data_IF_264628315815
#
_entry.id   IF_264628315815
#
_cell.length_a   1.000
_cell.length_b   1.000
_cell.length_c   1.000
_cell.angle_alpha   90.00
_cell.angle_beta   90.00
_cell.angle_gamma   90.00
#
_symmetry.space_group_name_H-M   'P 1'
#
loop_
_entity.id
_entity.type
_entity.pdbx_description
1 polymer ?
#
# COMPACT_ATOMS: atom_id res chain seq x y z
N UNK A 1 2.97 33.30 62.42
CA UNK A 1 2.85 34.71 62.66
C UNK A 1 2.19 35.82 61.77
N UNK A 2 1.47 36.21 61.04
CA UNK A 2 -0.05 36.17 61.42
C UNK A 2 -0.53 36.69 59.90
N UNK A 3 -1.92 36.41 59.54
CA UNK A 3 -2.91 36.67 58.98
C UNK A 3 -2.49 37.94 57.90
N UNK A 4 -2.87 37.11 56.61
CA UNK A 4 -4.80 36.89 55.96
C UNK A 4 -5.58 38.02 56.43
N UNK A 5 -5.92 38.69 55.37
CA UNK A 5 -6.80 38.92 55.19
C UNK A 5 -7.82 38.87 53.49
N UNK A 6 -8.81 37.47 53.93
CA UNK A 6 -9.75 37.86 53.78
C UNK A 6 -10.55 38.27 52.80
N UNK A 7 -10.91 37.71 51.77
CA UNK A 7 -12.44 36.93 51.64
C UNK A 7 -12.96 37.24 51.19
N UNK A 8 -14.12 37.68 50.19
CA UNK A 8 -15.67 37.68 50.34
C UNK A 8 -15.97 37.11 48.89
N UNK A 9 -16.77 36.17 48.99
CA UNK A 9 -18.20 35.64 48.66
C UNK A 9 -18.31 35.45 47.02
N UNK A 10 -18.85 34.62 46.33
CA UNK A 10 -19.24 33.24 46.71
C UNK A 10 -20.01 32.52 46.40
N UNK A 11 -19.96 31.11 45.92
CA UNK A 11 -21.22 30.03 45.36
C UNK A 11 -20.94 29.90 44.05
N UNK A 12 -20.76 28.09 44.32
CA UNK A 12 -20.99 27.24 44.73
C UNK A 12 -21.40 25.93 43.78
N UNK A 13 -21.09 24.91 43.85
CA UNK A 13 -20.70 23.41 43.50
C UNK A 13 -20.78 23.26 42.21
N UNK A 14 -21.03 21.77 41.41
CA UNK A 14 -20.17 21.15 41.66
C UNK A 14 -20.71 20.23 40.37
N UNK A 15 -19.62 19.12 40.15
CA UNK A 15 -20.37 17.75 39.22
C UNK A 15 -20.30 17.98 38.13
N UNK A 16 -19.65 17.53 36.47
CA UNK A 16 -19.25 16.23 36.65
C UNK A 16 -18.28 15.99 35.09
N UNK A 17 -17.50 14.92 34.75
CA UNK A 17 -16.50 14.76 33.77
C UNK A 17 -16.98 15.12 32.51
N UNK A 18 -15.81 15.60 31.55
CA UNK A 18 -16.01 15.65 29.77
C UNK A 18 -15.03 15.79 29.68
N UNK A 19 -14.12 14.93 28.46
CA UNK A 19 -14.10 15.02 27.54
C UNK A 19 -12.25 15.80 27.48
N UNK A 20 -11.09 14.89 27.19
CA UNK A 20 -10.19 14.45 26.85
C UNK A 20 -10.91 15.05 25.08
N UNK A 21 -10.66 16.77 24.81
CA UNK A 21 -10.66 16.52 23.75
C UNK A 21 -8.78 16.27 23.16
N UNK A 22 -9.12 15.54 21.67
CA UNK A 22 -7.90 15.04 21.09
C UNK A 22 -7.21 16.44 20.43
N UNK A 23 -6.20 17.23 20.99
CA UNK A 23 -5.78 18.35 20.30
C UNK A 23 -4.97 17.78 18.94
N UNK A 24 -5.52 17.97 18.04
CA UNK A 24 -5.34 18.02 16.35
C UNK A 24 -6.32 19.27 15.74
N UNK A 25 -6.29 20.53 16.44
CA UNK A 25 -6.44 21.73 15.78
C UNK A 25 -5.11 22.89 15.90
N UNK A 26 -4.38 22.34 14.79
CA UNK A 26 -3.66 23.03 14.47
C UNK A 26 -3.42 23.88 13.08
N UNK A 27 -4.11 25.16 12.87
CA UNK A 27 -3.84 26.13 12.08
C UNK A 27 -4.01 25.93 10.38
N UNK A 28 -5.11 26.35 10.09
CA UNK A 28 -5.51 26.68 8.89
C UNK A 28 -5.88 28.60 9.12
N UNK A 29 -4.79 29.46 9.14
CA UNK A 29 -4.67 30.55 8.98
C UNK A 29 -4.26 31.12 7.95
N UNK A 30 -4.53 31.01 6.59
CA UNK A 30 -3.54 31.93 5.63
C UNK A 30 -4.83 32.44 4.75
N UNK A 31 -4.06 33.76 5.64
CA UNK A 31 -4.71 34.82 4.15
C UNK A 31 -4.27 35.23 2.78
N UNK A 32 -5.04 34.87 1.43
CA UNK A 32 -3.86 35.14 -0.03
C UNK A 32 -4.86 34.24 -0.58
N UNK A 33 -5.82 34.86 -1.22
CA UNK A 33 -6.41 34.60 -2.46
C UNK A 33 -5.87 33.87 -3.56
N UNK A 34 -6.35 32.25 -3.83
CA UNK A 34 -6.98 31.71 -5.23
C UNK A 34 -7.40 30.53 -5.07
N UNK A 35 -8.00 30.91 -5.91
CA UNK A 35 -9.41 29.97 -6.04
C UNK A 35 -9.04 28.57 -6.30
N UNK A 36 -8.59 27.67 -5.33
CA UNK A 36 -8.28 26.37 -5.64
C UNK A 36 -9.56 25.95 -6.59
N UNK A 37 -9.90 25.45 -7.70
CA UNK A 37 -10.38 24.57 -8.26
C UNK A 37 -10.27 23.13 -7.58
N UNK A 38 -11.09 22.67 -7.19
CA UNK A 38 -11.84 21.33 -7.39
C UNK A 38 -11.53 20.63 -8.40
N UNK A 39 -10.15 19.59 -8.39
CA UNK A 39 -10.27 18.52 -9.50
C UNK A 39 -11.56 17.90 -9.80
N UNK A 40 -12.02 17.95 -11.11
CA UNK A 40 -13.23 16.82 -11.30
C UNK A 40 -12.71 15.23 -10.72
N UNK A 41 -13.18 15.13 -9.26
CA UNK A 41 -13.02 13.46 -8.19
C UNK A 41 -13.72 12.22 -9.11
N UNK A 42 -13.74 12.59 -10.14
CA UNK A 42 -14.45 11.54 -11.18
C UNK A 42 -13.38 10.58 -11.68
N UNK A 43 -13.32 9.71 -11.29
CA UNK A 43 -12.38 8.43 -12.18
C UNK A 43 -12.87 8.40 -13.16
N UNK A 44 -12.42 7.92 -14.50
CA UNK A 44 -13.02 7.38 -16.04
C UNK A 44 -13.67 6.17 -15.48
N UNK A 45 -14.83 5.96 -16.10
CA UNK A 45 -15.58 4.96 -16.37
C UNK A 45 -14.74 4.05 -17.30
N UNK A 46 -13.39 4.14 -17.72
CA UNK A 46 -12.47 3.00 -18.36
C UNK A 46 -11.73 2.45 -17.44
N UNK A 47 -11.33 2.80 -16.13
CA UNK A 47 -10.21 2.16 -15.55
C UNK A 47 -10.86 0.80 -15.00
N UNK A 48 -10.30 -0.18 -15.39
CA UNK A 48 -11.08 -1.53 -14.94
C UNK A 48 -9.58 -2.49 -14.42
N UNK A 49 -8.15 -2.21 -14.67
CA UNK A 49 -7.27 -2.68 -13.85
C UNK A 49 -6.54 -1.90 -12.75
N UNK A 50 -5.98 -2.21 -12.24
CA UNK A 50 -4.39 -1.79 -11.64
C UNK A 50 -3.53 -1.01 -12.55
N UNK A 51 -3.11 -1.59 -14.23
CA UNK A 51 -2.32 -0.89 -14.92
C UNK A 51 -2.94 -0.15 -15.17
N UNK A 52 -4.58 0.22 -15.43
CA UNK A 52 -4.88 1.55 -15.93
C UNK A 52 -5.01 2.42 -15.12
N UNK A 53 -5.34 2.32 -13.68
CA UNK A 53 -5.00 2.98 -12.47
C UNK A 53 -3.96 3.68 -12.62
N UNK A 54 -3.20 3.19 -12.70
CA UNK A 54 -1.53 3.69 -12.02
C UNK A 54 -1.46 4.60 -13.77
N UNK A 55 -1.59 4.34 -15.17
CA UNK A 55 -1.53 5.06 -16.34
C UNK A 55 -2.13 6.43 -16.04
N UNK A 56 -3.63 6.05 -15.49
CA UNK A 56 -4.57 7.16 -14.98
C UNK A 56 -3.90 8.22 -14.12
N UNK A 57 -3.44 7.73 -13.16
CA UNK A 57 -2.64 8.56 -12.41
C UNK A 57 -1.10 9.48 -12.57
N UNK A 58 -0.58 8.60 -13.66
CA UNK A 58 0.88 9.11 -14.58
C UNK A 58 0.23 9.64 -15.80
N UNK A 59 -0.80 10.12 -16.19
CA UNK A 59 -0.83 10.65 -17.54
C UNK A 59 -0.51 12.21 -17.22
N UNK A 60 -0.11 12.62 -17.94
CA UNK A 60 0.23 14.31 -18.60
C UNK A 60 -1.45 15.26 -18.44
N UNK A 61 -1.04 16.14 -17.87
CA UNK A 61 -2.73 16.91 -17.68
C UNK A 61 -2.48 18.45 -17.97
N UNK A 62 -3.10 19.22 -19.39
CA UNK A 62 -2.97 20.06 -19.23
C UNK A 62 -3.51 21.21 -17.81
N UNK A 63 -2.88 22.11 -17.70
CA UNK A 63 -2.89 23.50 -16.89
C UNK A 63 -3.66 24.57 -17.52
N UNK A 64 -4.53 24.63 -17.70
CA UNK A 64 -5.12 25.97 -18.30
C UNK A 64 -4.81 27.38 -17.50
N UNK A 65 -4.25 28.74 -18.24
CA UNK A 65 -4.44 29.64 -17.40
C UNK A 65 -2.92 29.68 -16.76
N UNK A 66 -2.20 29.16 -16.91
CA UNK A 66 -0.63 28.73 -16.23
C UNK A 66 -0.18 29.98 -16.48
N UNK A 67 0.43 31.54 -15.14
CA UNK A 67 0.81 32.11 -15.49
C UNK A 67 2.47 31.80 -15.24
N UNK A 68 3.33 32.11 -16.24
CA UNK A 68 4.90 32.11 -16.24
C UNK A 68 5.57 32.69 -15.56
N UNK A 69 6.17 32.14 -14.87
CA UNK A 69 6.84 33.40 -13.57
C UNK A 69 7.73 34.37 -14.24
N UNK A 70 8.77 33.52 -15.29
CA UNK A 70 9.65 34.41 -16.02
C UNK A 70 9.11 35.27 -16.87
N UNK A 71 7.74 35.22 -17.71
CA UNK A 71 7.70 35.75 -18.69
C UNK A 71 6.26 36.57 -18.52
N UNK A 72 5.60 36.62 -17.75
CA UNK A 72 4.53 36.71 -16.99
C UNK A 72 3.44 36.43 -17.90
N UNK A 73 3.06 36.06 -18.83
CA UNK A 73 2.02 35.23 -19.68
C UNK A 73 1.42 34.27 -19.30
N UNK A 74 0.14 34.15 -19.77
CA UNK A 74 -0.65 32.99 -19.42
C UNK A 74 -0.98 31.75 -20.58
N UNK A 75 -0.51 31.29 -20.32
CA UNK A 75 0.22 29.50 -21.10
C UNK A 75 -1.04 28.53 -20.48
N UNK A 76 -1.04 27.82 -21.72
CA UNK A 76 -1.44 26.20 -21.36
C UNK A 76 0.01 25.67 -20.82
N UNK A 77 -0.15 24.97 -19.64
CA UNK A 77 1.16 24.11 -19.12
C UNK A 77 1.03 22.45 -19.08
N UNK A 78 1.64 21.58 -19.08
CA UNK A 78 1.43 20.22 -18.98
C UNK A 78 2.51 19.58 -17.68
N UNK A 79 2.02 19.19 -16.65
CA UNK A 79 1.66 18.46 -15.29
C UNK A 79 1.78 16.98 -15.66
N UNK A 80 2.82 16.30 -15.37
CA UNK A 80 2.66 14.55 -15.55
C UNK A 80 3.81 14.13 -14.14
N UNK A 81 2.91 13.08 -13.53
CA UNK A 81 4.03 12.55 -12.33
C UNK A 81 4.46 10.96 -12.97
N UNK A 82 5.71 10.95 -12.25
CA UNK A 82 6.17 9.21 -12.64
C UNK A 82 6.54 8.50 -11.51
N UNK A 83 6.49 7.35 -11.76
CA UNK A 83 7.20 6.62 -10.12
C UNK A 83 8.73 6.55 -10.31
N UNK A 84 9.53 6.76 -9.60
CA UNK A 84 10.61 7.00 -9.33
C UNK A 84 11.85 6.08 -8.98
N UNK A 85 10.91 5.51 -7.54
CA UNK A 85 11.29 4.43 -6.82
C UNK A 85 9.97 3.19 -6.54
N UNK A 86 10.42 2.15 -6.71
CA UNK A 86 9.78 1.06 -6.80
C UNK A 86 10.11 0.16 -5.07
N UNK A 87 9.43 0.49 -4.36
CA UNK A 87 9.52 -0.15 -2.83
C UNK A 87 9.45 -1.64 -3.25
N UNK A 88 10.27 -2.47 -2.24
CA UNK A 88 10.13 -3.90 -1.78
C UNK A 88 8.66 -3.92 -1.70
N UNK A 89 7.70 -3.83 -0.36
CA UNK A 89 6.76 -3.79 -0.59
C UNK A 89 5.50 -2.79 -0.96
N UNK A 90 4.84 -2.48 -1.54
CA UNK A 90 3.84 -1.83 -2.60
C UNK A 90 2.60 -1.89 -2.23
N UNK A 91 2.26 -0.57 -1.52
CA UNK A 91 0.88 -0.63 -0.94
C UNK A 91 -0.15 0.29 -1.51
N UNK A 92 -0.94 -0.19 -2.17
CA UNK A 92 -1.73 0.30 -3.11
C UNK A 92 -3.54 0.51 -2.50
N UNK A 93 -3.72 2.13 -2.32
CA UNK A 93 -4.95 2.49 -1.92
C UNK A 93 -5.80 2.72 -2.88
N UNK A 94 -6.97 1.57 -2.85
CA UNK A 94 -8.21 1.78 -3.43
C UNK A 94 -9.29 2.74 -3.26
N UNK A 95 -9.07 4.00 -3.54
CA UNK A 95 -9.92 4.92 -2.83
C UNK A 95 -11.55 4.61 -4.08
N UNK A 96 -12.25 3.88 -3.92
CA UNK A 96 -13.01 3.42 -5.01
C UNK A 96 -14.48 4.25 -4.09
N UNK A 97 -14.65 5.55 -4.00
CA UNK A 97 -15.75 6.15 -3.15
C UNK A 97 -16.39 7.23 -3.98
N UNK A 98 -17.36 7.23 -4.32
CA UNK A 98 -17.55 8.79 -4.87
C UNK A 98 -18.38 9.47 -4.25
N UNK A 99 -18.39 10.70 -4.37
CA UNK A 99 -19.02 12.02 -3.68
C UNK A 99 -20.32 12.20 -4.78
N UNK A 100 -21.53 12.02 -4.23
CA UNK A 100 -22.89 12.59 -4.81
C UNK A 100 -22.80 13.79 -4.24
N UNK A 101 -22.55 15.04 -5.23
CA UNK A 101 -22.90 16.31 -4.98
C UNK A 101 -24.35 16.64 -4.98
N UNK A 102 -24.94 16.83 -5.78
CA UNK A 102 -26.29 16.38 -5.61
C UNK A 102 -27.37 15.96 -4.07
N UNK A 103 -26.56 14.98 -3.88
CA UNK A 103 -27.46 14.19 -2.30
C UNK A 103 -26.41 14.52 -1.30
N UNK A 104 -25.17 15.10 -1.29
CA UNK A 104 -24.57 15.62 -0.23
C UNK A 104 -24.22 14.24 0.66
N UNK A 105 -24.32 12.90 -0.58
CA UNK A 105 -24.28 12.17 -0.07
C UNK A 105 -23.00 11.18 -0.40
N UNK A 106 -21.94 10.49 0.59
CA UNK A 106 -20.89 9.84 -0.06
C UNK A 106 -21.60 8.37 -0.41
N UNK A 107 -21.01 8.13 -2.04
CA UNK A 107 -21.85 6.67 -2.09
C UNK A 107 -20.80 5.66 -1.92
N UNK A 108 -20.61 4.57 -1.39
CA UNK A 108 -20.02 3.20 -1.91
C UNK A 108 -19.77 3.04 -3.74
N UNK A 109 -18.87 3.30 -4.15
CA UNK A 109 -18.80 2.77 -5.45
C UNK A 109 -18.23 1.41 -5.81
N UNK A 110 -19.13 0.45 -6.29
CA UNK A 110 -19.01 -0.97 -6.44
C UNK A 110 -18.65 -0.83 -7.70
N UNK A 111 -17.10 -0.08 -8.07
CA UNK A 111 -16.86 -0.56 -9.06
C UNK A 111 -15.34 -1.20 -8.64
N UNK A 112 -15.53 -2.42 -9.54
CA UNK A 112 -14.78 -3.04 -9.70
C UNK A 112 -13.39 -2.66 -10.21
N UNK A 113 -12.38 -2.63 -9.47
CA UNK A 113 -10.72 -2.83 -10.27
C UNK A 113 -10.13 -4.17 -10.11
N UNK A 114 -10.01 -5.08 -11.17
CA UNK A 114 -9.12 -6.00 -11.35
C UNK A 114 -7.57 -5.56 -10.71
N UNK A 115 -7.36 -6.57 -10.55
CA UNK A 115 -5.81 -7.29 -9.58
C UNK A 115 -5.35 -8.69 -9.70
N UNK A 116 -4.43 -8.58 -10.10
CA UNK A 116 -3.81 -10.16 -9.78
C UNK A 116 -3.19 -10.69 -9.24
N UNK A 117 -2.86 -11.65 -8.83
CA UNK A 117 -1.51 -12.35 -8.40
C UNK A 117 -0.10 -12.02 -8.68
N UNK A 118 -0.03 -11.85 -10.09
CA UNK A 118 1.45 -11.00 -10.91
C UNK A 118 1.25 -9.70 -11.19
N UNK A 119 1.62 -8.85 -11.00
CA UNK A 119 1.32 -7.35 -11.13
C UNK A 119 2.75 -6.75 -11.64
N UNK A 120 2.75 -5.95 -13.01
CA UNK A 120 3.88 -5.19 -13.19
C UNK A 120 3.46 -3.99 -13.72
N UNK A 121 4.10 -2.99 -12.78
CA UNK A 121 4.62 -1.66 -13.13
C UNK A 121 4.59 -0.77 -14.85
N UNK A 122 3.28 -0.54 -15.10
CA UNK A 122 3.71 -0.16 -16.94
C UNK A 122 4.87 0.95 -16.91
N UNK A 123 5.80 0.31 -18.02
CA UNK A 123 6.71 1.33 -17.94
C UNK A 123 6.82 2.66 -18.57
N UNK A 124 5.60 3.09 -19.27
CA UNK A 124 5.61 4.25 -19.60
C UNK A 124 5.56 5.27 -18.22
N UNK A 125 4.98 4.83 -17.50
CA UNK A 125 4.45 5.04 -15.73
C UNK A 125 6.36 5.38 -14.88
N UNK A 126 7.28 5.35 -15.27
CA UNK A 126 8.44 5.06 -14.52
C UNK A 126 9.04 6.73 -15.09
N UNK A 127 10.40 7.19 -14.55
CA UNK A 127 10.94 8.56 -14.68
C UNK A 127 12.32 8.02 -15.32
N UNK A 128 12.71 6.25 -15.36
CA UNK A 128 14.12 6.05 -15.94
C UNK A 128 14.41 4.43 -15.89
N UNK A 129 14.90 4.12 -16.53
CA UNK A 129 15.73 2.61 -16.71
C UNK A 129 15.63 2.00 -15.25
N UNK A 130 14.48 1.81 -14.64
CA UNK A 130 14.33 0.62 -13.73
C UNK A 130 14.59 -0.72 -13.97
N UNK A 131 15.16 -1.91 -13.55
CA UNK A 131 15.32 -2.96 -13.88
C UNK A 131 14.13 -3.75 -13.48
N UNK A 132 13.83 -4.45 -14.70
CA UNK A 132 12.57 -5.07 -15.32
C UNK A 132 12.13 -6.04 -13.76
N UNK A 133 13.25 -6.31 -13.26
CA UNK A 133 13.01 -7.48 -12.03
C UNK A 133 12.02 -6.67 -10.71
N UNK A 134 12.54 -5.41 -10.75
CA UNK A 134 12.04 -4.25 -9.59
C UNK A 134 10.89 -3.80 -9.94
N UNK A 135 9.99 -4.05 -11.51
CA UNK A 135 9.26 -3.48 -11.51
C UNK A 135 8.02 -4.19 -11.45
N UNK A 136 8.34 -6.23 -11.06
CA UNK A 136 7.53 -7.14 -11.09
C UNK A 136 6.85 -7.37 -9.50
N UNK A 137 5.85 -7.64 -9.39
CA UNK A 137 4.94 -8.03 -7.95
C UNK A 137 4.18 -8.96 -8.14
N UNK A 138 4.02 -9.75 -6.40
CA UNK A 138 3.39 -10.83 -6.22
C UNK A 138 2.74 -10.02 -4.97
N UNK A 139 1.40 -10.69 -5.17
CA UNK A 139 0.36 -10.24 -4.52
C UNK A 139 0.97 -10.77 -3.17
N UNK A 140 0.50 -10.20 -1.89
CA UNK A 140 1.01 -10.64 -0.80
C UNK A 140 -0.85 -10.41 0.37
N UNK A 141 -1.28 -9.49 0.06
CA UNK A 141 -2.66 -9.39 1.18
C UNK A 141 -3.46 -8.46 -0.16
N UNK A 142 -4.56 -8.70 0.63
CA UNK A 142 -5.78 -8.08 0.42
C UNK A 142 -6.57 -7.63 1.73
N UNK A 143 -6.98 -6.43 1.67
CA UNK A 143 -8.02 -6.06 2.91
C UNK A 143 -8.81 -5.39 2.07
N UNK A 144 -9.90 -6.35 2.21
CA UNK A 144 -11.58 -5.64 1.73
C UNK A 144 -12.27 -4.91 2.97
N UNK A 145 -13.02 -3.91 2.79
CA UNK A 145 -14.40 -3.03 3.10
C UNK A 145 -15.29 -3.94 2.34
N UNK A 146 -15.91 -4.43 3.54
CA UNK A 146 -16.83 -4.76 4.35
C UNK A 146 -18.06 -4.05 4.32
N UNK A 147 -19.21 -4.13 3.48
CA UNK A 147 -20.33 -2.84 4.10
C UNK A 147 -21.23 -1.83 3.04
N UNK A 148 -22.19 -1.27 3.20
CA UNK A 148 -22.42 -0.40 2.03
C UNK A 148 -22.15 1.10 2.31
N UNK A 149 -21.60 1.07 3.00
CA UNK A 149 -21.09 2.48 4.00
C UNK A 149 -19.65 3.07 3.58
N UNK A 150 -19.33 4.18 3.12
CA UNK A 150 -18.14 4.16 3.21
C UNK A 150 -16.77 4.53 4.22
N UNK A 151 -17.40 4.91 5.66
CA UNK A 151 -17.45 5.33 6.63
C UNK A 151 -17.05 3.99 7.63
N UNK A 152 -18.28 3.41 7.78
CA UNK A 152 -18.78 2.61 8.55
C UNK A 152 -18.00 0.81 7.86
N UNK A 153 -18.05 -0.08 8.26
CA UNK A 153 -17.83 -1.94 7.71
C UNK A 153 -17.14 -2.03 8.54
N UNK A 154 -16.93 -3.21 8.13
CA UNK A 154 -16.13 -4.07 8.40
C UNK A 154 -15.10 -4.90 7.22
N UNK A 155 -13.64 -4.70 8.20
CA UNK A 155 -12.44 -5.10 7.42
C UNK A 155 -11.59 -6.68 7.44
N UNK A 156 -11.95 -7.00 6.38
CA UNK A 156 -11.84 -8.46 6.31
C UNK A 156 -10.23 -8.93 5.48
N UNK A 157 -9.52 -9.63 5.93
CA UNK A 157 -8.14 -9.63 5.11
C UNK A 157 -7.87 -10.74 4.18
N UNK A 158 -7.61 -11.28 3.11
CA UNK A 158 -7.03 -12.75 2.62
C UNK A 158 -5.21 -11.48 2.53
N UNK A 159 -4.61 -13.06 3.40
CA UNK A 159 -3.18 -13.26 3.11
C UNK A 159 -2.59 -13.76 2.51
N UNK A 160 -1.50 -14.48 2.08
CA UNK A 160 -0.91 -15.32 1.67
C UNK A 160 0.34 -15.86 2.86
N UNK A 161 -0.07 -16.95 3.42
CA UNK A 161 0.87 -17.45 4.43
C UNK A 161 2.14 -18.17 3.87
N UNK A 162 3.45 -17.63 4.26
CA UNK A 162 4.22 -18.33 3.20
C UNK A 162 5.51 -19.73 3.96
N UNK A 163 5.07 -19.90 5.22
CA UNK A 163 5.32 -21.15 5.99
C UNK A 163 4.11 -22.29 5.10
N UNK A 164 2.86 -21.68 5.51
CA UNK A 164 2.12 -22.51 4.91
C UNK A 164 1.68 -23.08 3.18
N UNK A 165 2.57 -21.85 2.82
CA UNK A 165 2.15 -21.64 1.00
C UNK A 165 0.57 -22.07 1.09
N UNK A 166 -0.28 -21.15 1.25
CA UNK A 166 -1.88 -21.05 1.38
C UNK A 166 -2.09 -19.75 1.49
N UNK A 167 -3.20 -19.28 0.98
CA UNK A 167 -3.95 -18.31 1.17
C UNK A 167 -4.92 -18.17 2.53
N UNK A 168 -4.91 -17.75 3.44
CA UNK A 168 -5.85 -17.52 4.85
C UNK A 168 -6.56 -16.29 4.52
N UNK A 169 -8.08 -16.47 4.45
CA UNK A 169 -9.38 -15.44 5.32
C UNK A 169 -8.59 -14.91 6.40
N UNK A 170 -8.64 -14.16 6.89
CA UNK A 170 -8.70 -13.30 8.11
C UNK A 170 -9.98 -12.59 8.55
N UNK A 171 -10.94 -12.84 9.53
CA UNK A 171 -12.10 -12.31 9.74
C UNK A 171 -12.70 -12.68 11.30
N UNK A 172 -11.93 -11.16 11.94
CA UNK A 172 -11.83 -11.19 13.32
C UNK A 172 -11.06 -12.79 13.81
N UNK A 173 -11.55 -12.97 14.64
CA UNK A 173 -11.47 -14.21 15.47
C UNK A 173 -11.30 -15.91 14.22
N UNK A 174 -12.33 -15.65 13.22
CA UNK A 174 -12.48 -16.61 12.26
C UNK A 174 -11.38 -16.80 11.39
N UNK A 175 -10.15 -17.59 11.09
CA UNK A 175 -9.59 -18.07 9.87
C UNK A 175 -9.56 -18.58 9.54
N UNK A 176 -9.73 -18.81 7.58
CA UNK A 176 -10.18 -19.68 6.77
C UNK A 176 -9.27 -20.02 6.08
N UNK A 177 -8.68 -21.15 5.11
CA UNK A 177 -7.97 -20.99 3.82
C UNK A 177 -8.88 -20.91 2.94
N UNK A 178 -8.30 -20.24 2.14
CA UNK A 178 -8.86 -20.04 1.02
C UNK A 178 -8.32 -20.29 -0.18
N UNK A 179 -8.55 -20.53 -1.55
CA UNK A 179 -8.07 -20.39 -2.83
C UNK A 179 -7.57 -19.33 -3.40
N UNK A 180 -6.58 -18.96 -4.23
CA UNK A 180 -6.44 -17.72 -5.09
C UNK A 180 -7.66 -17.37 -5.81
N UNK A 181 -8.08 -18.33 -6.54
CA UNK A 181 -9.62 -17.43 -7.18
C UNK A 181 -10.45 -16.95 -6.69
N UNK A 182 -10.85 -17.09 -5.00
CA UNK A 182 -11.33 -16.64 -4.25
C UNK A 182 -10.97 -15.25 -3.76
N UNK A 183 -9.50 -15.00 -3.57
CA UNK A 183 -8.94 -13.79 -3.42
C UNK A 183 -9.09 -12.89 -4.77
N UNK A 184 -9.11 -13.54 -5.87
CA UNK A 184 -9.26 -12.67 -6.72
C UNK A 184 -10.63 -11.83 -7.59
N UNK A 185 -11.14 -13.09 -7.20
CA UNK A 185 -12.97 -12.78 -7.56
C UNK A 185 -13.50 -11.83 -6.60
N UNK A 186 -12.87 -11.19 -5.72
CA UNK A 186 -13.30 -11.07 -4.38
C UNK A 186 -15.30 -10.37 -4.03
N UNK A 187 -15.78 -9.92 -5.26
CA UNK A 187 -16.40 -8.96 -5.11
C UNK A 187 -17.84 -10.12 -5.69
N UNK A 188 -17.72 -11.00 -6.32
CA UNK A 188 -18.55 -12.03 -6.91
C UNK A 188 -19.48 -12.54 -6.16
N UNK A 189 -19.02 -12.85 -5.03
CA UNK A 189 -19.76 -14.44 -4.12
C UNK A 189 -20.38 -13.84 -3.07
N UNK A 190 -19.66 -12.76 -2.25
CA UNK A 190 -19.76 -11.96 -1.01
C UNK A 190 -20.19 -10.27 -1.34
N UNK A 191 -21.61 -9.91 -1.60
CA UNK A 191 -21.99 -8.72 -1.75
C UNK A 191 -21.17 -8.06 -0.87
N UNK A 192 -20.97 -6.85 -1.33
CA UNK A 192 -20.38 -5.91 -0.63
C UNK A 192 -18.80 -5.85 -0.51
N UNK A 193 -18.62 -6.78 -0.31
CA UNK A 193 -17.24 -7.17 -0.24
C UNK A 193 -16.33 -5.84 -1.21
N UNK A 194 -14.94 -4.81 -1.02
CA UNK A 194 -14.47 -4.50 -2.22
C UNK A 194 -13.11 -3.93 -1.41
N UNK A 195 -12.23 -4.45 -2.60
CA UNK A 195 -11.04 -4.30 -2.22
C UNK A 195 -10.43 -3.01 -1.93
N UNK A 196 -9.78 -2.59 -1.01
CA UNK A 196 -9.34 -1.47 -0.20
C UNK A 196 -7.96 -1.01 -0.30
N UNK A 197 -7.28 -1.99 0.39
CA UNK A 197 -6.03 -2.26 0.40
C UNK A 197 -5.12 -3.53 -0.50
N UNK A 198 -4.13 -2.96 -1.36
CA UNK A 198 -3.78 -4.01 -2.03
C UNK A 198 -2.14 -4.21 -1.91
N UNK A 199 -1.65 -5.35 -1.15
CA UNK A 199 -0.01 -5.38 -0.49
C UNK A 199 0.57 -6.31 -1.47
N UNK A 200 1.66 -5.77 -1.92
CA UNK A 200 2.39 -6.55 -3.44
C UNK A 200 3.83 -6.46 -2.53
N UNK A 201 4.41 -7.82 -3.04
CA UNK A 201 5.59 -8.07 -2.54
C UNK A 201 6.75 -7.88 -4.13
N UNK A 202 8.18 -7.18 -4.07
CA UNK A 202 8.77 -7.12 -4.94
C UNK A 202 9.46 -8.60 -5.48
N UNK A 203 9.31 -8.90 -6.77
CA UNK A 203 9.59 -10.56 -7.15
C UNK A 203 11.23 -11.04 -6.71
N UNK A 204 11.91 -9.85 -7.06
CA UNK A 204 13.46 -9.64 -6.58
C UNK A 204 13.73 -10.01 -5.13
N UNK A 205 12.70 -9.20 -4.35
CA UNK A 205 12.84 -9.74 -2.72
C UNK A 205 11.99 -10.75 -2.44
N UNK A 206 11.18 -12.24 -3.13
CA UNK A 206 11.27 -13.01 -2.35
C UNK A 206 12.03 -14.52 -2.29
N UNK A 207 13.18 -14.05 -2.43
CA UNK A 207 14.02 -15.03 -2.13
C UNK A 207 15.50 -14.83 -1.41
N UNK A 208 15.49 -14.54 -0.19
CA UNK A 208 16.10 -14.13 0.79
C UNK A 208 15.90 -14.92 2.12
N UNK A 209 16.99 -16.16 2.35
CA UNK A 209 17.53 -17.05 3.26
C UNK A 209 17.18 -18.64 2.65
N UNK A 210 18.50 -19.24 1.95
CA UNK A 210 18.70 -20.46 2.11
C UNK A 210 20.30 -20.25 1.55
N UNK A 211 21.23 -19.54 1.83
CA UNK A 211 22.58 -19.76 1.99
C UNK A 211 23.09 -19.02 2.77
N UNK A 212 23.62 -19.41 3.83
CA UNK A 212 24.29 -19.03 4.44
C UNK A 212 24.30 -19.95 5.36
N UNK A 213 24.52 -21.50 5.85
CA UNK A 213 25.04 -22.56 6.86
C UNK A 213 25.56 -23.70 6.11
N UNK A 214 26.45 -23.34 5.27
CA UNK A 214 27.24 -24.57 5.20
C UNK A 214 28.56 -24.11 5.60
N UNK A 215 28.47 -24.01 6.87
CA UNK A 215 29.95 -24.02 7.22
C UNK A 215 31.11 -24.79 7.33
N UNK A 216 32.56 -24.86 6.29
CA UNK A 216 33.57 -25.84 5.81
C UNK A 216 33.55 -26.73 7.24
N UNK A 217 32.82 -28.11 6.60
CA UNK A 217 33.66 -29.29 7.92
C UNK A 217 34.91 -29.55 6.41
N UNK A 218 36.26 -28.58 7.61
CA UNK A 218 37.30 -29.47 6.48
C UNK A 218 38.05 -30.48 7.41
N UNK A 219 37.97 -31.63 7.17
CA UNK A 219 38.70 -32.62 7.65
C UNK A 219 39.47 -32.97 7.24
N UNK A 220 40.51 -32.44 7.47
CA UNK A 220 41.95 -32.84 7.31
C UNK A 220 42.72 -33.05 8.69
N UNK A 221 42.74 -34.48 9.25
CA UNK A 221 43.67 -34.81 9.65
C UNK A 221 43.44 -36.58 10.30
N UNK A 222 44.13 -37.80 9.58
CA UNK A 222 44.69 -38.78 10.00
C UNK A 222 45.86 -39.25 8.82
N UNK A 223 47.51 -38.97 9.51
CA UNK A 223 48.39 -39.69 8.92
C UNK A 223 47.93 -40.64 9.88
N UNK A 224 48.39 -42.05 8.77
CA UNK A 224 48.94 -43.03 9.73
C UNK A 224 49.63 -43.81 8.17
N UNK A 225 51.35 -43.81 8.47
CA UNK A 225 51.99 -44.46 7.93
C UNK A 225 51.68 -45.83 8.02
N UNK A 226 52.02 -46.85 6.68
CA UNK A 226 52.92 -47.34 6.90
C UNK A 226 53.72 -48.01 5.09
N UNK A 227 54.54 -48.16 5.44
CA UNK A 227 55.58 -49.12 4.64
C UNK A 227 55.27 -50.12 3.52
N UNK A 228 56.13 -49.54 2.29
CA UNK A 228 56.67 -50.58 1.37
C UNK A 228 55.59 -51.72 0.78
N UNK A 229 55.70 -51.57 -0.98
CA UNK A 229 56.68 -52.40 -1.51
C UNK A 229 56.01 -52.12 -3.17
N UNK A 230 57.53 -52.06 -3.61
CA UNK A 230 57.29 -52.56 -5.42
C UNK A 230 56.45 -53.56 -6.04
N UNK A 231 56.12 -53.29 -7.07
CA UNK A 231 56.03 -53.91 -8.65
C UNK A 231 55.03 -53.46 -9.73
N UNK A 232 56.06 -53.28 -10.95
CA UNK A 232 55.30 -53.06 -12.12
C UNK A 232 54.32 -54.22 -12.39
N UNK A 233 53.24 -53.77 -13.23
CA UNK A 233 53.20 -54.88 -14.65
C UNK A 233 52.51 -54.10 -15.56
N UNK A 234 52.71 -53.82 -16.76
CA UNK A 234 52.01 -53.41 -18.07
C UNK A 234 51.90 -55.18 -18.97
N UNK A 235 50.32 -54.60 -19.36
CA UNK A 235 49.97 -55.71 -20.51
C UNK A 235 48.86 -55.08 -20.71
N UNK A 236 48.31 -54.87 -21.96
CA UNK A 236 48.61 -54.84 -23.68
C UNK A 236 47.39 -55.26 -24.12
#
# INVERSE_FOLDING_TARGET
MDSELDDQLGLCHDVDDDGVQDSSNDIWHEVGNSKHKSLPTRSPSSIKTLEDAIRWQTKSETIHGYVCSKTKQVIDASSQMFLENLPPILILHLKLFDYEIETNAVKKLLKTVDFLENFEIPRECLTGKIDHRCRRYKLLAVVYHNGTEVINGHYITDVYHLGLNQWLRCDDSNIKVISLSKVLTGNEREGNLVPYLLFYRRYDTLHSNNSSTSSAINNNNIQSNNSGSKRSISSG
#
